data_IF_222223931563
#
_entry.id   IF_222223931563
#
_cell.length_a   1.000
_cell.length_b   1.000
_cell.length_c   1.000
_cell.angle_alpha   90.00
_cell.angle_beta   90.00
_cell.angle_gamma   90.00
#
_symmetry.space_group_name_H-M   'P 1'
#
loop_
_entity.id
_entity.type
_entity.pdbx_description
1 polymer ?
#
# COMPACT_ATOMS: atom_id res chain seq x y z
N UNK A 1 -9.75 -10.34 -16.96
CA UNK A 1 -10.59 -11.24 -16.39
C UNK A 1 -10.39 -12.51 -15.62
N UNK A 2 -10.82 -12.06 -14.54
CA UNK A 2 -10.37 -13.55 -13.70
C UNK A 2 -11.17 -13.73 -12.99
N UNK A 3 -13.02 -14.12 -12.94
CA UNK A 3 -14.27 -14.60 -12.29
C UNK A 3 -14.84 -14.60 -13.13
N UNK A 4 -14.52 -15.62 -14.33
CA UNK A 4 -15.97 -16.09 -15.04
C UNK A 4 -15.96 -17.57 -14.83
N UNK A 5 -15.74 -18.12 -13.86
CA UNK A 5 -16.27 -19.48 -13.60
C UNK A 5 -17.80 -19.48 -12.94
N UNK A 6 -18.71 -20.38 -13.80
CA UNK A 6 -20.53 -20.23 -13.72
C UNK A 6 -20.47 -20.33 -12.05
N UNK A 7 -19.80 -20.78 -11.10
CA UNK A 7 -20.32 -21.24 -9.91
C UNK A 7 -19.58 -19.39 -8.89
N UNK A 8 -19.03 -18.52 -9.53
CA UNK A 8 -18.95 -17.46 -8.87
C UNK A 8 -19.62 -16.23 -8.80
N UNK A 9 -19.86 -16.46 -7.24
CA UNK A 9 -20.96 -15.53 -6.81
C UNK A 9 -20.82 -13.81 -6.99
N UNK A 10 -21.09 -13.26 -7.14
CA UNK A 10 -21.02 -11.60 -7.18
C UNK A 10 -21.19 -10.73 -5.62
N UNK A 11 -22.41 -11.58 -5.10
CA UNK A 11 -22.00 -11.30 -3.49
C UNK A 11 -21.69 -11.52 -3.15
N UNK A 12 -20.95 -12.53 -3.26
CA UNK A 12 -19.72 -13.33 -2.07
C UNK A 12 -18.58 -12.15 -2.63
N UNK A 13 -18.20 -11.85 -3.49
CA UNK A 13 -16.75 -11.20 -3.99
C UNK A 13 -16.79 -9.97 -3.27
N UNK A 14 -18.41 -9.35 -3.63
CA UNK A 14 -18.47 -8.07 -3.24
C UNK A 14 -18.31 -8.01 -1.89
N UNK A 15 -19.38 -8.42 -0.98
CA UNK A 15 -18.92 -8.77 0.54
C UNK A 15 -17.56 -8.81 1.48
N UNK A 16 -16.84 -9.92 0.50
CA UNK A 16 -15.30 -10.31 0.87
C UNK A 16 -14.76 -9.54 0.68
N UNK A 17 -14.61 -8.36 -0.47
CA UNK A 17 -14.03 -7.13 -0.59
C UNK A 17 -14.23 -5.98 -0.03
N UNK A 18 -15.57 -5.62 0.88
CA UNK A 18 -15.45 -4.90 1.37
C UNK A 18 -15.14 -5.28 2.95
N UNK A 19 -15.21 -6.60 3.77
CA UNK A 19 -14.33 -7.08 4.43
C UNK A 19 -12.49 -6.66 4.39
N UNK A 20 -12.46 -7.10 3.34
CA UNK A 20 -11.01 -6.78 3.23
C UNK A 20 -10.85 -5.47 2.72
N UNK A 21 -11.25 -4.61 2.77
CA UNK A 21 -11.23 -3.04 2.88
C UNK A 21 -11.66 -2.17 3.98
N UNK A 22 -12.56 -2.84 4.76
CA UNK A 22 -12.80 -2.15 6.10
C UNK A 22 -11.39 -2.73 7.13
N UNK A 23 -11.05 -4.36 6.93
CA UNK A 23 -9.46 -4.76 7.43
C UNK A 23 -8.54 -3.47 6.95
N UNK A 24 -8.61 -3.22 5.97
CA UNK A 24 -7.47 -2.20 5.59
C UNK A 24 -7.53 -1.28 6.26
N UNK A 25 -8.22 -0.57 6.46
CA UNK A 25 -9.05 0.93 7.38
C UNK A 25 -8.25 0.59 8.48
N UNK A 26 -8.59 -0.49 8.71
CA UNK A 26 -8.35 -0.38 10.40
C UNK A 26 -6.99 -0.51 10.76
N UNK A 27 -5.84 -1.36 9.60
CA UNK A 27 -4.44 -1.23 9.50
C UNK A 27 -3.96 0.25 9.26
N UNK A 28 -4.37 0.72 8.21
CA UNK A 28 -3.93 1.90 7.84
C UNK A 28 -4.85 3.01 8.85
N UNK A 29 -5.38 3.29 9.62
CA UNK A 29 -5.67 3.83 10.92
C UNK A 29 -4.47 4.39 11.81
N UNK A 30 -3.79 2.69 11.93
CA UNK A 30 -2.33 2.80 12.72
C UNK A 30 -1.02 3.31 12.15
N UNK A 31 -1.13 3.62 11.10
CA UNK A 31 -0.23 4.07 10.10
C UNK A 31 0.65 5.51 10.76
N UNK A 32 0.41 6.06 11.59
CA UNK A 32 1.17 7.61 12.25
C UNK A 32 2.18 6.54 12.56
N UNK A 33 3.38 7.46 12.18
CA UNK A 33 4.98 7.17 12.38
C UNK A 33 5.08 6.13 11.25
N UNK A 34 4.52 5.66 10.88
CA UNK A 34 4.56 4.36 10.28
C UNK A 34 5.13 4.10 8.66
N UNK A 35 5.72 3.14 7.82
CA UNK A 35 5.50 3.19 6.68
C UNK A 35 4.58 2.35 5.69
N UNK A 36 4.02 2.60 4.72
CA UNK A 36 3.49 2.04 3.55
C UNK A 36 4.20 1.86 2.51
N UNK A 37 4.59 0.41 2.26
CA UNK A 37 5.45 -0.15 1.01
C UNK A 37 4.34 -0.61 -0.17
N UNK A 38 4.29 0.28 -1.11
CA UNK A 38 3.31 0.05 -2.50
C UNK A 38 4.12 -0.84 -3.27
N UNK A 39 4.00 -2.32 -3.04
CA UNK A 39 5.00 -3.33 -4.13
C UNK A 39 4.53 -4.01 -5.07
N UNK A 40 4.48 -3.58 -6.47
CA UNK A 40 4.59 -4.35 -7.43
C UNK A 40 3.11 -4.18 -8.12
N UNK A 41 2.23 -3.09 -7.97
CA UNK A 41 0.96 -2.94 -8.03
C UNK A 41 0.94 -1.41 -8.67
N UNK A 42 0.78 -0.96 -9.65
CA UNK A 42 0.47 0.18 -10.25
C UNK A 42 -1.18 0.35 -10.70
N UNK A 43 -2.24 0.22 -10.20
CA UNK A 43 -3.64 0.29 -10.14
C UNK A 43 -4.12 0.48 -8.50
N UNK A 44 -4.29 -0.90 -8.44
CA UNK A 44 -5.36 -1.02 -7.42
C UNK A 44 -5.10 -0.62 -6.35
N UNK A 45 -3.82 -1.03 -6.01
CA UNK A 45 -3.32 -0.75 -4.03
C UNK A 45 -3.10 0.78 -3.99
N UNK A 46 -2.35 1.83 -5.24
CA UNK A 46 -2.09 3.31 -5.13
C UNK A 46 -3.48 3.39 -5.08
N UNK A 47 -5.13 3.17 -5.79
CA UNK A 47 -6.58 3.73 -5.39
C UNK A 47 -7.05 3.55 -3.78
N UNK A 48 -6.82 1.90 -3.69
CA UNK A 48 -7.46 1.59 -2.46
C UNK A 48 -7.00 2.33 -1.30
N UNK A 49 -5.42 2.48 -1.11
CA UNK A 49 -5.00 3.09 0.12
C UNK A 49 -5.34 4.46 0.35
N UNK A 50 -5.20 5.29 -0.84
CA UNK A 50 -5.86 6.78 -0.86
C UNK A 50 -7.68 6.34 -0.41
N UNK A 51 -8.48 5.38 -1.04
CA UNK A 51 -9.43 5.73 0.02
C UNK A 51 -9.46 5.13 1.23
N UNK A 52 -8.33 4.20 1.90
CA UNK A 52 -8.61 4.10 3.24
C UNK A 52 -7.91 4.97 3.93
N UNK A 53 -6.99 6.02 3.76
CA UNK A 53 -6.54 6.61 4.41
C UNK A 53 -7.84 8.02 4.84
N UNK A 54 -8.10 8.08 3.59
CA UNK A 54 -9.08 9.16 3.59
C UNK A 54 -10.61 8.58 4.78
N UNK A 55 -10.95 7.37 4.60
CA UNK A 55 -11.62 6.84 5.59
C UNK A 55 -11.06 7.01 6.87
N UNK A 56 -9.66 6.98 7.34
CA UNK A 56 -9.11 6.86 8.85
C UNK A 56 -9.10 7.79 9.27
N UNK A 57 -9.01 8.93 8.28
CA UNK A 57 -8.74 10.49 8.37
C UNK A 57 -10.27 11.58 8.87
N UNK A 58 -11.07 10.74 8.28
CA UNK A 58 -12.80 11.22 8.32
C UNK A 58 -13.05 10.40 9.61
N UNK A 59 -12.57 9.32 9.75
CA UNK A 59 -12.65 8.70 11.27
C UNK A 59 -12.14 9.59 12.49
N UNK A 60 -11.79 10.31 12.35
CA UNK A 60 -10.68 11.31 13.73
C UNK A 60 -9.15 10.47 13.79
N UNK A 61 -8.94 9.36 12.88
CA UNK A 61 -7.80 9.22 13.22
C UNK A 61 -6.53 10.20 12.45
N UNK A 62 -5.77 10.50 13.59
CA UNK A 62 -4.39 11.26 13.55
C UNK A 62 -3.40 10.33 12.41
N UNK A 63 -3.73 9.81 11.25
CA UNK A 63 -2.56 9.27 10.11
C UNK A 63 -2.26 10.95 8.92
N UNK A 64 -1.33 11.48 9.65
CA UNK A 64 -0.63 12.70 8.85
C UNK A 64 0.80 12.14 8.70
N UNK A 65 1.91 11.72 9.80
CA UNK A 65 3.08 11.82 9.32
C UNK A 65 3.99 10.31 9.31
N UNK A 66 4.09 9.69 8.18
CA UNK A 66 4.27 8.19 8.12
C UNK A 66 4.86 8.25 6.64
N UNK A 67 5.84 7.76 6.16
CA UNK A 67 6.45 7.48 5.02
C UNK A 67 5.47 6.25 3.99
N UNK A 68 5.67 7.14 2.96
CA UNK A 68 5.64 5.77 1.89
C UNK A 68 6.48 5.73 0.70
N UNK A 69 6.24 4.16 0.23
CA UNK A 69 7.46 3.57 -0.98
C UNK A 69 6.48 3.19 -2.10
N UNK A 70 6.95 3.71 -3.34
CA UNK A 70 6.28 2.96 -4.18
C UNK A 70 8.01 2.06 -4.69
N UNK A 71 7.64 0.74 -4.63
CA UNK A 71 8.37 -0.47 -5.22
C UNK A 71 7.86 -1.38 -6.38
N UNK A 72 8.47 -0.64 -7.47
CA UNK A 72 7.78 -1.41 -8.48
C UNK A 72 9.28 -1.67 -10.09
N UNK A 73 9.09 -2.73 -10.89
CA UNK A 73 9.99 -2.78 -11.96
C UNK A 73 9.91 -1.53 -13.11
N UNK A 74 8.73 -0.78 -12.90
CA UNK A 74 8.45 0.77 -13.78
C UNK A 74 7.94 1.17 -13.11
N UNK A 75 8.46 2.44 -13.52
CA UNK A 75 7.27 3.74 -12.52
C UNK A 75 6.31 4.13 -13.55
N UNK A 76 5.02 4.00 -12.97
CA UNK A 76 3.60 3.97 -13.33
C UNK A 76 3.08 5.77 -12.65
N UNK A 77 1.88 6.86 -13.15
CA UNK A 77 2.11 7.63 -12.86
C UNK A 77 0.83 7.63 -11.68
N UNK A 78 -0.07 6.32 -11.54
CA UNK A 78 -0.72 6.31 -10.55
C UNK A 78 0.12 5.82 -9.11
N UNK A 79 1.06 5.21 -8.71
CA UNK A 79 1.79 4.83 -7.87
C UNK A 79 2.58 6.34 -7.21
N UNK A 80 3.15 6.70 -8.74
CA UNK A 80 3.69 7.91 -8.16
C UNK A 80 2.62 9.44 -7.57
N UNK A 81 1.83 9.56 -8.17
CA UNK A 81 0.73 10.41 -7.81
C UNK A 81 -0.21 10.03 -6.24
N UNK A 82 -0.41 9.28 -6.34
CA UNK A 82 -1.50 8.38 -5.32
C UNK A 82 -0.68 7.72 -4.17
N UNK A 83 0.47 7.63 -4.19
CA UNK A 83 1.20 7.18 -3.11
C UNK A 83 2.23 7.77 -2.67
N UNK A 84 2.82 8.38 -3.49
CA UNK A 84 4.67 9.12 -3.69
C UNK A 84 4.32 10.36 -3.22
N UNK A 85 3.05 11.36 -3.91
CA UNK A 85 3.02 12.54 -4.00
C UNK A 85 2.13 12.95 -3.35
N UNK A 86 0.77 12.37 -3.07
CA UNK A 86 -0.50 13.20 -2.56
C UNK A 86 -0.62 12.63 -0.72
N UNK A 87 -0.50 11.28 -0.44
CA UNK A 87 -0.64 11.23 1.11
C UNK A 87 0.42 11.91 2.14
N UNK A 88 1.47 12.25 1.76
CA UNK A 88 2.83 12.89 2.69
C UNK A 88 3.44 13.33 2.23
N UNK A 89 4.52 14.24 2.57
CA UNK A 89 5.89 14.67 2.41
C UNK A 89 6.86 13.84 2.21
N UNK A 90 7.00 12.21 2.41
CA UNK A 90 7.88 11.71 2.68
C UNK A 90 7.57 10.56 1.95
N UNK A 91 7.70 11.04 0.74
CA UNK A 91 7.37 9.27 -0.06
C UNK A 91 8.46 9.58 -1.30
N UNK A 92 8.92 8.08 -1.21
CA UNK A 92 9.96 7.31 -2.00
C UNK A 92 9.28 6.56 -3.66
N UNK A 93 10.39 7.05 -4.61
CA UNK A 93 10.14 5.50 -5.86
C UNK A 93 11.54 4.44 -6.07
N UNK A 94 11.20 3.74 -5.75
CA UNK A 94 12.39 2.71 -5.44
C UNK A 94 12.02 2.07 -6.99
N UNK A 95 12.87 1.98 -7.94
CA UNK A 95 12.88 1.00 -9.34
C UNK A 95 13.57 -0.42 -9.52
N UNK A 96 13.14 -1.30 -9.54
CA UNK A 96 14.15 -2.51 -9.89
C UNK A 96 12.96 -3.82 -9.79
N UNK A 97 13.62 -5.19 -10.05
CA UNK A 97 13.44 -6.07 -9.47
C UNK A 97 13.37 -6.39 -8.46
N UNK A 98 12.10 -7.04 -8.22
CA UNK A 98 11.40 -7.61 -6.76
C UNK A 98 12.03 -9.13 -6.38
N UNK A 99 12.91 -9.54 -6.97
CA UNK A 99 13.69 -10.85 -6.65
C UNK A 99 14.98 -9.85 -5.66
N UNK A 100 15.22 -8.90 -6.41
CA UNK A 100 16.39 -8.43 -6.23
C UNK A 100 15.87 -7.40 -4.75
N UNK A 101 14.99 -6.32 -4.68
CA UNK A 101 14.70 -5.38 -4.27
C UNK A 101 14.25 -6.00 -2.67
N UNK A 102 13.40 -7.13 -3.03
CA UNK A 102 12.95 -7.57 -1.55
C UNK A 102 13.79 -7.76 -0.43
N UNK A 103 14.63 -8.83 -0.76
CA UNK A 103 15.62 -9.54 -0.24
C UNK A 103 16.41 -8.48 0.22
N UNK A 104 17.27 -7.33 -0.85
CA UNK A 104 18.17 -6.48 -0.15
C UNK A 104 17.27 -5.21 1.00
N UNK A 105 16.28 -5.15 1.16
CA UNK A 105 15.27 -4.17 1.84
C UNK A 105 15.14 -5.43 3.22
N UNK A 106 15.21 -6.33 2.82
CA UNK A 106 14.97 -7.13 4.30
C UNK A 106 16.08 -6.83 5.10
N UNK A 107 17.40 -7.19 4.15
CA UNK A 107 18.95 -7.33 4.74
C UNK A 107 19.14 -6.26 5.18
N UNK A 108 18.75 -4.80 4.54
CA UNK A 108 19.35 -3.45 5.12
C UNK A 108 18.63 -3.53 6.82
N UNK A 109 17.19 -3.62 6.38
CA UNK A 109 16.60 -3.45 7.76
C UNK A 109 17.43 -4.31 8.81
N UNK A 110 17.39 -5.98 8.61
CA UNK A 110 18.46 -6.82 9.41
C UNK A 110 19.52 -5.81 10.23
N UNK A 111 20.51 -5.67 8.79
CA UNK A 111 21.56 -5.02 9.42
C UNK A 111 21.33 -3.63 10.07
N UNK A 112 20.61 -2.98 9.96
CA UNK A 112 20.10 -1.18 10.67
C UNK A 112 20.13 -1.60 12.27
N UNK A 113 19.18 -2.86 12.14
CA UNK A 113 18.47 -3.06 13.68
C UNK A 113 19.67 -3.51 14.48
N UNK A 114 20.89 -4.20 13.86
CA UNK A 114 21.77 -4.68 14.60
C UNK A 114 22.91 -3.83 14.76
N UNK A 115 22.90 -2.47 14.19
CA UNK A 115 23.43 -1.47 14.30
C UNK A 115 23.52 -0.90 15.43
N UNK A 116 22.41 -0.97 16.41
CA UNK A 116 21.38 -0.09 17.48
C UNK A 116 21.75 -1.07 18.91
#
# INVERSE_FOLDING_TARGET
IIHMHPCVSGSDMGESSHIDFKLLCSVVAGLEGGVWLNVGSAVIMPEVFLKAITVARNLGRKVRNFTTVNMDMIQHYRPQTNVVKRPTTHGYSITGHHEIMLPLLRLGILAGLKKR
#
